data_IF_856673241244
#
_entry.id   IF_856673241244
#
_cell.length_a   1.000
_cell.length_b   1.000
_cell.length_c   1.000
_cell.angle_alpha   90.00
_cell.angle_beta   90.00
_cell.angle_gamma   90.00
#
_symmetry.space_group_name_H-M   'P 1'
#
loop_
_entity.id
_entity.type
_entity.pdbx_description
1 polymer ?
#
# COMPACT_ATOMS: atom_id res chain seq x y z
N UNK A 1 -24.90 -6.04 -22.68
CA UNK A 1 -25.09 -4.81 -21.70
C UNK A 1 -23.93 -3.90 -21.89
N UNK A 2 -24.09 -2.61 -22.21
CA UNK A 2 -23.08 -1.61 -22.37
C UNK A 2 -21.65 -1.40 -20.84
N UNK A 3 -20.28 -1.83 -21.20
CA UNK A 3 -19.38 -1.14 -20.32
C UNK A 3 -19.17 -0.02 -20.07
N UNK A 4 -20.01 1.11 -19.26
CA UNK A 4 -19.26 1.84 -18.94
C UNK A 4 -18.17 2.31 -17.75
N UNK A 5 -17.23 1.38 -17.90
CA UNK A 5 -15.90 1.09 -17.11
C UNK A 5 -14.54 2.26 -17.87
N UNK A 6 -14.87 3.30 -18.34
CA UNK A 6 -13.87 4.00 -19.33
C UNK A 6 -13.76 5.71 -18.41
N UNK A 7 -14.36 5.50 -17.03
CA UNK A 7 -14.33 6.77 -16.24
C UNK A 7 -13.93 7.49 -14.84
N UNK A 8 -13.09 6.21 -14.63
CA UNK A 8 -12.12 6.26 -13.30
C UNK A 8 -10.72 6.52 -13.38
N UNK A 9 -10.08 6.35 -14.75
CA UNK A 9 -8.86 6.49 -15.14
C UNK A 9 -8.73 7.80 -16.03
N UNK A 10 -9.11 8.81 -16.01
CA UNK A 10 -9.19 10.04 -16.08
C UNK A 10 -9.21 11.35 -14.98
N UNK A 11 -8.13 10.43 -14.49
CA UNK A 11 -7.33 12.09 -13.62
C UNK A 11 -6.30 11.84 -14.42
N UNK A 12 -5.87 11.86 -15.20
CA UNK A 12 -4.72 12.08 -15.92
C UNK A 12 -4.98 13.84 -15.73
N UNK A 13 -3.59 14.45 -14.74
CA UNK A 13 -3.59 15.73 -14.09
C UNK A 13 -2.75 16.21 -15.89
N UNK A 14 -3.42 17.69 -16.22
CA UNK A 14 -2.49 17.88 -17.40
C UNK A 14 -1.55 18.73 -16.91
N UNK A 15 -0.48 17.98 -16.78
CA UNK A 15 0.71 18.93 -16.57
C UNK A 15 0.97 19.68 -18.36
N UNK A 16 0.14 20.78 -18.18
CA UNK A 16 0.29 21.19 -19.02
C UNK A 16 0.08 22.95 -18.99
N UNK A 17 0.93 23.56 -18.24
CA UNK A 17 1.22 24.24 -17.30
C UNK A 17 2.69 24.60 -17.18
N UNK A 18 3.58 25.59 -18.40
CA UNK A 18 4.93 25.82 -17.58
C UNK A 18 6.14 24.70 -18.68
N UNK A 19 5.15 24.79 -19.83
CA UNK A 19 6.70 25.53 -21.42
C UNK A 19 6.52 25.73 -22.36
N UNK A 20 5.80 27.13 -22.30
CA UNK A 20 5.78 28.49 -22.76
C UNK A 20 7.02 29.31 -22.52
N UNK A 21 8.48 28.79 -22.62
CA UNK A 21 8.96 30.45 -23.08
C UNK A 21 9.37 30.47 -24.43
N UNK A 22 8.68 31.32 -25.02
CA UNK A 22 8.89 32.22 -26.62
C UNK A 22 10.02 33.21 -26.25
N UNK A 23 10.78 32.45 -25.63
CA UNK A 23 11.97 33.91 -26.17
C UNK A 23 13.28 33.19 -27.13
N UNK A 24 12.73 33.39 -28.25
CA UNK A 24 13.54 32.62 -29.09
C UNK A 24 14.59 34.42 -29.24
N UNK A 25 15.47 34.35 -28.73
CA UNK A 25 16.93 35.63 -28.75
C UNK A 25 17.17 35.91 -30.15
N UNK A 26 16.40 36.59 -30.82
CA UNK A 26 17.18 36.66 -32.25
C UNK A 26 18.55 37.38 -32.22
N UNK A 27 19.18 36.42 -32.56
CA UNK A 27 20.64 36.89 -32.50
C UNK A 27 20.67 37.95 -34.04
N UNK A 28 20.78 38.72 -33.98
CA UNK A 28 21.40 39.69 -34.86
C UNK A 28 22.47 39.46 -35.66
N UNK A 29 22.37 38.88 -36.80
CA UNK A 29 23.95 39.07 -37.75
C UNK A 29 24.51 40.10 -37.49
N UNK A 30 25.77 40.79 -36.57
CA UNK A 30 26.50 41.68 -36.62
C UNK A 30 27.63 41.02 -37.77
N UNK A 31 27.25 41.01 -39.15
CA UNK A 31 28.60 40.95 -40.10
C UNK A 31 29.55 42.10 -39.46
N UNK A 32 30.39 41.78 -39.05
CA UNK A 32 31.60 42.11 -38.72
C UNK A 32 32.21 42.06 -40.17
N UNK A 33 31.77 43.35 -40.80
CA UNK A 33 33.17 43.71 -41.92
C UNK A 33 34.62 43.17 -41.63
N UNK A 34 34.94 42.13 -42.12
CA UNK A 34 36.01 41.62 -41.75
C UNK A 34 36.82 43.11 -42.70
N UNK A 35 37.03 43.93 -42.64
CA UNK A 35 38.07 44.89 -43.15
C UNK A 35 39.45 44.11 -42.96
N UNK A 36 38.91 42.89 -44.72
CA UNK A 36 40.32 41.96 -44.67
C UNK A 36 41.73 42.48 -45.00
N UNK A 37 42.39 42.95 -44.04
CA UNK A 37 43.65 42.85 -43.76
C UNK A 37 44.04 41.34 -44.52
N UNK A 38 44.05 41.45 -45.63
CA UNK A 38 45.12 40.78 -46.70
C UNK A 38 46.67 41.07 -46.65
N UNK A 39 46.88 40.91 -46.16
CA UNK A 39 48.74 40.88 -45.64
C UNK A 39 49.00 41.25 -47.46
N UNK A 40 48.70 41.78 -48.09
CA UNK A 40 49.34 41.86 -49.65
C UNK A 40 50.70 41.75 -48.94
N UNK A 41 51.42 39.82 -49.56
CA UNK A 41 52.58 40.23 -49.25
C UNK A 41 53.17 40.92 -50.31
N UNK A 42 53.85 42.15 -50.07
CA UNK A 42 54.79 43.08 -51.03
C UNK A 42 56.29 42.44 -50.65
N UNK A 43 56.72 41.86 -51.52
CA UNK A 43 58.39 41.29 -51.58
C UNK A 43 58.97 42.96 -51.93
N UNK A 44 59.28 43.55 -50.37
CA UNK A 44 60.26 44.49 -50.49
C UNK A 44 61.40 43.91 -49.89
N UNK A 45 62.01 43.14 -50.17
CA UNK A 45 63.62 42.58 -50.06
C UNK A 45 64.72 43.43 -50.87
N UNK A 46 64.57 44.16 -50.25
CA UNK A 46 65.83 45.61 -50.71
C UNK A 46 66.94 45.38 -50.34
N UNK A 47 67.74 44.57 -51.66
CA UNK A 47 69.24 44.38 -51.21
C UNK A 47 69.97 45.41 -50.63
N UNK A 48 70.16 46.20 -51.50
CA UNK A 48 71.00 47.05 -51.05
C UNK A 48 71.39 47.89 -49.33
N UNK A 49 70.33 47.55 -48.33
CA UNK A 49 70.88 47.72 -47.43
C UNK A 49 71.83 46.60 -46.16
N UNK A 50 71.89 45.92 -46.72
CA UNK A 50 72.21 44.54 -46.56
C UNK A 50 74.09 44.79 -45.64
N UNK A 51 74.62 45.82 -46.34
CA UNK A 51 75.99 46.21 -45.72
C UNK A 51 76.24 47.42 -45.33
N UNK A 52 75.04 47.55 -45.23
CA UNK A 52 75.05 49.37 -44.16
C UNK A 52 75.52 48.86 -42.36
N UNK A 53 76.14 49.33 -42.09
CA UNK A 53 77.18 48.86 -41.05
C UNK A 53 75.85 49.27 -39.77
N UNK A 54 75.44 50.36 -40.40
CA UNK A 54 73.91 51.11 -39.31
C UNK A 54 72.82 49.80 -39.00
N UNK A 55 72.30 49.64 -41.06
CA UNK A 55 71.25 48.48 -40.71
C UNK A 55 71.61 47.02 -40.08
N UNK A 56 72.73 46.84 -40.02
CA UNK A 56 73.09 45.65 -39.84
C UNK A 56 73.16 45.73 -38.20
N UNK A 57 73.49 46.85 -37.74
CA UNK A 57 73.13 46.96 -36.24
C UNK A 57 71.47 46.91 -35.68
N UNK A 58 71.00 47.29 -36.62
CA UNK A 58 69.65 47.87 -36.12
C UNK A 58 68.86 46.55 -36.46
N UNK A 59 69.35 45.25 -37.83
CA UNK A 59 68.74 44.07 -38.05
C UNK A 59 69.07 43.01 -36.58
N UNK A 60 70.61 43.10 -36.45
CA UNK A 60 71.20 42.31 -35.32
C UNK A 60 69.73 42.77 -34.22
N UNK A 61 69.92 43.96 -33.57
CA UNK A 61 69.08 44.15 -32.49
C UNK A 61 67.64 43.86 -32.41
N UNK A 62 66.82 43.81 -33.62
CA UNK A 62 65.88 43.19 -33.72
C UNK A 62 65.77 41.80 -33.51
N UNK A 63 66.92 41.04 -34.45
CA UNK A 63 66.84 39.11 -34.61
C UNK A 63 66.72 39.26 -32.76
N UNK A 64 67.77 39.91 -32.73
CA UNK A 64 67.84 39.72 -30.65
C UNK A 64 66.91 39.92 -29.58
N UNK A 65 65.56 40.88 -30.01
CA UNK A 65 64.61 41.50 -29.30
C UNK A 65 63.74 40.27 -29.91
N UNK A 66 63.40 39.91 -30.98
CA UNK A 66 62.23 39.07 -31.65
C UNK A 66 62.89 37.86 -30.70
N UNK A 67 63.79 37.33 -31.01
CA UNK A 67 64.52 35.78 -30.22
C UNK A 67 63.92 35.85 -29.06
N UNK A 68 64.03 37.26 -27.69
CA UNK A 68 63.88 37.09 -26.74
C UNK A 68 62.51 36.76 -26.55
N UNK A 69 61.39 37.76 -27.15
CA UNK A 69 59.91 37.77 -26.89
C UNK A 69 59.57 36.49 -27.60
N UNK A 70 59.68 35.49 -28.51
CA UNK A 70 59.52 34.27 -29.25
C UNK A 70 59.78 33.27 -27.78
N UNK A 71 61.10 33.24 -27.22
CA UNK A 71 61.49 32.54 -26.05
C UNK A 71 59.86 32.60 -24.96
N UNK A 72 60.12 34.16 -24.56
CA UNK A 72 59.27 34.25 -23.27
C UNK A 72 57.29 34.18 -23.79
N UNK A 73 57.36 33.64 -25.00
CA UNK A 73 56.01 33.51 -25.56
C UNK A 73 55.85 32.19 -25.44
N UNK A 74 56.77 31.77 -26.14
CA UNK A 74 56.99 30.14 -26.16
C UNK A 74 56.94 29.04 -24.55
N UNK A 75 57.09 29.94 -23.71
CA UNK A 75 57.19 29.31 -22.67
C UNK A 75 55.84 29.82 -21.60
N UNK A 76 55.16 30.99 -21.99
CA UNK A 76 53.63 31.21 -21.46
C UNK A 76 52.85 30.28 -22.33
N UNK A 77 53.20 30.32 -23.23
CA UNK A 77 51.93 29.41 -23.97
C UNK A 77 52.40 27.56 -23.41
N UNK A 78 53.45 27.54 -23.28
CA UNK A 78 53.71 25.62 -22.67
C UNK A 78 52.87 25.77 -21.62
N UNK A 79 53.12 26.67 -20.99
CA UNK A 79 52.25 26.95 -19.05
C UNK A 79 50.88 26.76 -19.23
N UNK A 80 49.99 27.34 -20.08
CA UNK A 80 48.77 28.14 -20.44
C UNK A 80 48.15 26.44 -21.26
N UNK A 81 49.16 25.42 -22.26
CA UNK A 81 48.75 24.41 -23.18
C UNK A 81 48.75 23.40 -21.91
N UNK A 82 49.75 23.18 -21.21
CA UNK A 82 49.39 22.22 -19.92
C UNK A 82 48.59 22.28 -18.98
N UNK A 83 48.41 23.50 -18.56
CA UNK A 83 47.12 23.34 -17.99
C UNK A 83 45.64 23.30 -18.38
N UNK A 84 45.71 23.85 -19.59
CA UNK A 84 44.36 23.48 -20.37
C UNK A 84 44.50 21.98 -20.60
N UNK A 85 45.31 21.14 -20.83
CA UNK A 85 45.48 19.82 -20.84
C UNK A 85 45.24 19.07 -19.85
N UNK A 86 45.77 19.41 -18.33
CA UNK A 86 45.39 18.57 -17.04
C UNK A 86 43.74 19.15 -17.16
N UNK A 87 43.06 20.26 -17.12
CA UNK A 87 42.21 20.17 -17.19
C UNK A 87 41.00 19.25 -18.36
N UNK A 88 41.25 18.93 -19.09
CA UNK A 88 40.63 18.44 -20.12
C UNK A 88 40.87 16.82 -19.69
N UNK A 89 41.86 16.38 -19.27
CA UNK A 89 42.27 15.32 -18.65
C UNK A 89 41.51 14.72 -17.67
N UNK A 90 41.08 15.74 -16.45
CA UNK A 90 40.94 15.75 -15.11
C UNK A 90 38.91 15.77 -15.48
N UNK A 91 38.68 16.18 -16.66
CA UNK A 91 37.55 16.62 -17.13
C UNK A 91 36.79 15.41 -17.48
N UNK A 92 37.56 14.34 -18.64
CA UNK A 92 37.42 13.13 -18.49
C UNK A 92 37.31 12.32 -18.04
N UNK A 93 38.52 12.52 -17.09
CA UNK A 93 38.17 11.40 -15.87
C UNK A 93 37.06 11.35 -15.29
N UNK A 94 36.82 12.56 -14.69
CA UNK A 94 35.11 12.94 -14.31
C UNK A 94 33.58 12.46 -15.15
N UNK A 95 33.83 12.13 -16.17
CA UNK A 95 32.60 12.35 -17.22
C UNK A 95 33.05 10.36 -17.25
N UNK A 96 33.99 9.62 -17.33
CA UNK A 96 34.44 8.17 -17.40
C UNK A 96 33.68 7.57 -16.40
N UNK A 97 34.40 8.38 -14.71
CA UNK A 97 33.62 7.57 -13.81
C UNK A 97 32.06 8.14 -13.29
N UNK A 98 31.61 9.11 -13.80
CA UNK A 98 30.14 9.13 -13.99
C UNK A 98 29.51 8.04 -14.85
N UNK A 99 30.48 7.37 -15.88
CA UNK A 99 29.22 6.76 -16.29
C UNK A 99 29.52 5.44 -16.28
N UNK A 100 30.28 5.12 -15.80
CA UNK A 100 30.71 4.15 -15.33
C UNK A 100 30.03 3.51 -14.09
N UNK A 101 29.77 4.41 -12.92
CA UNK A 101 28.48 4.40 -11.68
C UNK A 101 27.13 4.39 -12.30
N UNK A 102 26.90 5.62 -12.99
CA UNK A 102 25.76 5.40 -13.73
C UNK A 102 25.44 3.69 -14.69
N UNK A 103 26.32 3.02 -15.71
CA UNK A 103 26.14 1.92 -15.85
C UNK A 103 26.27 0.60 -14.67
N UNK A 104 27.03 0.59 -13.81
CA UNK A 104 26.82 0.07 -12.47
C UNK A 104 25.72 -0.50 -11.72
N UNK A 105 24.92 0.98 -11.59
CA UNK A 105 23.40 1.05 -10.73
C UNK A 105 22.40 0.46 -11.93
N UNK A 106 22.42 1.16 -13.24
CA UNK A 106 21.42 0.34 -13.87
C UNK A 106 21.58 -1.04 -14.51
N UNK A 107 22.56 -1.96 -14.70
CA UNK A 107 22.96 -3.67 -14.58
C UNK A 107 22.12 -3.95 -13.15
N UNK A 108 22.85 -3.27 -12.14
CA UNK A 108 22.69 -3.88 -10.79
C UNK A 108 20.41 -3.88 -10.49
N UNK A 109 20.30 -2.83 -11.34
CA UNK A 109 18.53 -2.38 -10.85
C UNK A 109 18.03 -3.47 -11.82
N UNK A 110 18.37 -3.81 -13.05
CA UNK A 110 18.08 -4.61 -14.16
C UNK A 110 17.98 -6.28 -13.72
N UNK A 111 19.21 -6.76 -12.91
CA UNK A 111 19.13 -8.06 -12.34
C UNK A 111 19.10 -8.29 -11.29
N UNK A 112 18.08 -7.19 -10.16
CA UNK A 112 17.08 -7.55 -9.22
C UNK A 112 15.70 -7.20 -9.95
N UNK A 113 15.37 -6.50 -10.93
CA UNK A 113 14.07 -6.30 -11.70
C UNK A 113 13.50 -7.62 -12.41
N UNK A 114 14.83 -8.47 -13.34
CA UNK A 114 14.56 -9.89 -13.33
C UNK A 114 14.29 -10.80 -12.76
N UNK A 115 15.06 -10.96 -11.05
CA UNK A 115 14.59 -11.62 -9.88
C UNK A 115 13.35 -11.40 -9.66
N UNK A 116 12.97 -10.34 -9.39
CA UNK A 116 11.22 -10.11 -8.72
C UNK A 116 10.16 -10.42 -9.77
N UNK A 117 10.26 -10.31 -11.35
CA UNK A 117 9.49 -10.49 -12.61
C UNK A 117 9.52 -12.35 -12.49
N UNK A 118 10.12 -12.93 -11.60
CA UNK A 118 10.28 -14.72 -11.81
C UNK A 118 9.43 -15.14 -10.34
N UNK A 119 9.41 -14.29 -9.32
CA UNK A 119 8.84 -14.64 -8.06
C UNK A 119 7.20 -14.10 -7.88
N UNK A 120 7.09 -13.24 -8.91
CA UNK A 120 5.33 -12.84 -9.18
C UNK A 120 4.67 -14.15 -9.73
N UNK A 121 5.32 -14.58 -10.49
CA UNK A 121 4.50 -15.91 -11.22
C UNK A 121 3.81 -16.36 -10.16
N UNK A 122 4.63 -17.15 -9.24
CA UNK A 122 4.23 -18.21 -8.43
C UNK A 122 3.49 -17.85 -7.47
N UNK A 123 2.57 -16.60 -7.53
CA UNK A 123 1.89 -16.06 -5.79
C UNK A 123 0.53 -16.00 -6.41
N UNK A 124 0.68 -15.57 -7.73
CA UNK A 124 -0.84 -16.15 -8.40
C UNK A 124 -1.54 -16.79 -8.24
N UNK A 125 -1.16 -18.21 -8.46
CA UNK A 125 -1.49 -19.13 -8.51
C UNK A 125 -1.91 -19.86 -7.09
N UNK A 126 -0.90 -19.45 -6.03
CA UNK A 126 -1.94 -20.08 -4.18
C UNK A 126 -2.91 -19.04 -3.43
N UNK A 127 -3.38 -18.01 -4.41
CA UNK A 127 -4.23 -16.99 -3.73
C UNK A 127 -5.49 -17.17 -4.58
N UNK A 128 -5.40 -17.63 -5.69
CA UNK A 128 -6.79 -17.89 -6.44
C UNK A 128 -7.38 -18.88 -6.18
N UNK A 129 -6.91 -19.78 -5.50
CA UNK A 129 -7.59 -21.30 -5.40
C UNK A 129 -7.46 -21.80 -4.03
N UNK A 130 -6.78 -21.23 -2.68
CA UNK A 130 -6.95 -21.80 -1.72
C UNK A 130 -7.76 -20.76 -0.56
N UNK A 131 -7.86 -18.94 -1.38
CA UNK A 131 -8.67 -18.22 -0.57
C UNK A 131 -9.96 -18.50 -0.43
N UNK A 132 -10.57 -18.66 -1.20
CA UNK A 132 -12.08 -19.21 -1.34
C UNK A 132 -12.57 -20.47 -0.25
N UNK A 133 -11.92 -21.41 -0.70
CA UNK A 133 -12.48 -22.99 0.21
C UNK A 133 -12.09 -22.29 1.33
N UNK A 134 -10.77 -21.94 2.10
CA UNK A 134 -10.60 -21.88 3.50
C UNK A 134 -11.26 -20.92 3.76
N UNK A 135 -11.76 -19.68 3.80
CA UNK A 135 -12.60 -18.53 3.96
C UNK A 135 -14.37 -19.18 4.17
N UNK A 136 -14.41 -20.21 3.57
CA UNK A 136 -16.38 -20.79 3.91
C UNK A 136 -16.06 -21.60 4.77
N UNK A 137 -15.02 -22.38 5.15
CA UNK A 137 -14.58 -22.89 6.15
C UNK A 137 -14.60 -22.06 7.77
N UNK A 138 -14.19 -21.34 7.08
CA UNK A 138 -13.88 -20.21 8.67
C UNK A 138 -14.92 -19.74 8.96
N UNK A 139 -16.29 -19.41 7.66
CA UNK A 139 -16.74 -18.34 8.15
C UNK A 139 -18.52 -19.80 9.26
N UNK A 140 -17.99 -20.81 7.96
CA UNK A 140 -19.27 -22.03 9.51
C UNK A 140 -18.60 -22.26 10.60
N UNK A 141 -17.42 -22.32 10.68
CA UNK A 141 -17.00 -21.81 12.17
C UNK A 141 -17.21 -21.17 12.94
N UNK A 142 -16.74 -20.16 12.67
CA UNK A 142 -17.67 -18.35 13.15
C UNK A 142 -18.84 -18.57 13.23
N UNK A 143 -19.78 -19.11 12.36
CA UNK A 143 -21.09 -19.69 12.98
C UNK A 143 -21.43 -20.29 13.87
N UNK A 144 -20.82 -21.38 13.80
CA UNK A 144 -20.95 -22.36 14.82
C UNK A 144 -20.78 -21.80 16.07
N UNK A 145 -19.32 -21.01 16.01
CA UNK A 145 -19.01 -20.54 17.83
C UNK A 145 -19.99 -19.63 18.00
N UNK A 146 -20.18 -18.80 16.96
CA UNK A 146 -21.40 -17.77 17.59
C UNK A 146 -22.99 -18.21 17.71
N UNK A 147 -23.38 -19.46 17.47
CA UNK A 147 -24.51 -20.61 17.61
C UNK A 147 -24.35 -21.07 19.16
N UNK A 148 -23.27 -21.60 19.41
CA UNK A 148 -23.22 -22.26 21.16
C UNK A 148 -22.81 -20.64 21.56
N UNK A 149 -22.59 -19.84 21.65
CA UNK A 149 -22.40 -18.65 22.53
C UNK A 149 -24.03 -18.34 22.88
N UNK A 150 -24.94 -17.93 21.55
CA UNK A 150 -26.20 -17.41 22.03
C UNK A 150 -26.86 -18.75 22.60
N UNK A 151 -26.92 -20.35 22.18
CA UNK A 151 -27.45 -20.93 22.87
C UNK A 151 -27.30 -21.47 24.67
N UNK A 152 -25.77 -21.21 24.94
CA UNK A 152 -25.57 -20.68 26.16
C UNK A 152 -26.25 -19.51 27.03
N UNK A 153 -25.93 -18.29 26.61
CA UNK A 153 -26.85 -16.92 26.94
C UNK A 153 -28.31 -17.31 26.74
N UNK A 154 -29.07 -17.71 25.76
CA UNK A 154 -30.63 -18.27 26.04
C UNK A 154 -30.88 -19.12 26.97
N UNK A 155 -30.15 -20.13 27.54
CA UNK A 155 -30.24 -21.05 27.93
C UNK A 155 -30.24 -20.33 29.65
N UNK A 156 -29.15 -19.89 29.97
CA UNK A 156 -29.23 -18.87 31.46
C UNK A 156 -29.99 -18.02 31.49
N UNK A 157 -31.09 -17.29 30.03
CA UNK A 157 -31.97 -16.55 30.28
C UNK A 157 -33.30 -17.42 30.26
N UNK A 158 -33.33 -18.31 30.18
CA UNK A 158 -34.40 -18.84 30.78
C UNK A 158 -34.63 -19.81 32.08
N UNK A 159 -33.49 -19.93 32.34
CA UNK A 159 -33.49 -20.57 34.09
C UNK A 159 -33.35 -18.97 34.96
N UNK A 160 -33.18 -18.07 34.32
CA UNK A 160 -33.39 -16.71 34.99
C UNK A 160 -35.22 -16.45 34.94
N UNK A 161 -35.81 -16.44 33.64
CA UNK A 161 -37.04 -15.77 33.79
C UNK A 161 -37.82 -16.52 34.38
N UNK A 162 -37.74 -17.89 33.96
CA UNK A 162 -38.44 -18.97 34.77
C UNK A 162 -38.12 -18.95 36.74
N UNK A 163 -37.02 -18.27 37.42
CA UNK A 163 -36.78 -17.98 38.60
C UNK A 163 -37.44 -16.87 38.94
N UNK A 164 -38.00 -16.09 38.17
CA UNK A 164 -38.61 -14.86 38.73
C UNK A 164 -40.27 -15.03 39.05
N UNK A 165 -40.53 -16.21 38.29
CA UNK A 165 -41.87 -16.46 38.64
C UNK A 165 -42.06 -17.33 40.02
N UNK A 166 -42.61 -16.42 40.74
CA UNK A 166 -43.21 -16.49 42.14
C UNK A 166 -41.89 -17.22 43.26
N UNK A 167 -40.42 -16.76 42.98
CA UNK A 167 -39.67 -16.79 43.36
C UNK A 167 -39.22 -18.55 43.65
N UNK A 168 -39.79 -18.80 41.77
CA UNK A 168 -39.13 -20.34 41.68
C UNK A 168 -37.47 -20.49 41.70
N UNK A 169 -36.84 -19.46 41.97
CA UNK A 169 -35.79 -19.32 42.15
C UNK A 169 -35.16 -20.39 42.84
N UNK A 170 -35.73 -20.08 43.96
CA UNK A 170 -35.45 -20.58 45.62
C UNK A 170 -35.74 -22.18 45.34
N UNK A 171 -36.58 -22.89 44.90
CA UNK A 171 -36.94 -24.69 44.30
C UNK A 171 -35.83 -25.08 44.38
N UNK A 172 -34.82 -25.27 45.58
CA UNK A 172 -34.06 -26.54 45.60
C UNK A 172 -34.00 -27.56 45.79
N UNK A 173 -34.94 -28.30 45.04
CA UNK A 173 -35.68 -29.64 44.88
C UNK A 173 -35.39 -30.04 43.33
N UNK A 174 -35.20 -28.90 42.14
CA UNK A 174 -35.07 -28.83 40.79
C UNK A 174 -33.36 -28.55 41.11
N UNK A 175 -32.70 -28.92 39.88
CA UNK A 175 -31.55 -28.81 39.44
C UNK A 175 -31.96 -28.07 38.11
N UNK A 176 -32.11 -27.09 37.73
CA UNK A 176 -32.28 -26.22 36.78
C UNK A 176 -31.70 -26.77 35.49
N UNK A 177 -30.32 -26.49 35.58
CA UNK A 177 -29.16 -26.94 34.87
C UNK A 177 -28.96 -28.24 34.08
N UNK A 178 -29.82 -29.04 34.81
CA UNK A 178 -29.85 -30.24 34.18
C UNK A 178 -31.35 -30.33 33.33
N UNK A 179 -32.04 -29.49 34.06
CA UNK A 179 -33.56 -29.75 33.05
C UNK A 179 -33.78 -28.94 31.77
N UNK A 180 -33.13 -28.07 31.57
CA UNK A 180 -32.81 -27.13 30.62
C UNK A 180 -31.63 -26.82 29.60
N UNK A 181 -31.80 -27.04 28.79
CA UNK A 181 -30.32 -27.41 28.05
C UNK A 181 -30.32 -26.80 26.15
N UNK A 182 -29.37 -26.80 25.65
CA UNK A 182 -29.50 -26.13 23.96
C UNK A 182 -30.90 -26.62 23.10
N UNK A 183 -31.30 -27.83 23.50
CA UNK A 183 -32.72 -28.56 22.81
C UNK A 183 -33.87 -28.09 23.31
N UNK A 184 -34.24 -27.35 24.65
CA UNK A 184 -35.42 -27.28 25.05
C UNK A 184 -35.97 -25.70 25.41
N UNK A 185 -34.53 -25.29 25.32
CA UNK A 185 -35.07 -23.71 26.38
C UNK A 185 -35.69 -22.77 25.37
N UNK A 186 -35.45 -22.74 24.11
CA UNK A 186 -36.51 -22.54 23.18
C UNK A 186 -37.94 -22.75 23.01
N UNK A 187 -38.22 -23.60 23.40
CA UNK A 187 -39.37 -24.98 22.87
C UNK A 187 -40.55 -24.56 24.63
N UNK A 188 -41.51 -23.17 24.39
CA UNK A 188 -42.48 -23.30 25.47
C UNK A 188 -43.10 -24.28 26.00
N UNK A 189 -43.57 -25.28 25.09
CA UNK A 189 -44.15 -26.59 25.56
C UNK A 189 -42.93 -27.56 26.27
N UNK A 190 -41.64 -27.74 26.38
CA UNK A 190 -40.80 -27.88 26.94
C UNK A 190 -40.45 -27.52 28.56
N UNK A 191 -40.74 -25.96 28.63
CA UNK A 191 -40.74 -25.06 30.06
C UNK A 191 -41.76 -25.40 30.65
N UNK A 192 -43.00 -25.65 29.88
CA UNK A 192 -44.32 -25.68 30.49
C UNK A 192 -44.05 -27.11 31.32
N UNK A 193 -43.63 -28.13 30.65
CA UNK A 193 -43.70 -29.36 31.29
C UNK A 193 -42.93 -29.40 32.43
N UNK A 194 -41.62 -28.51 32.73
CA UNK A 194 -40.77 -28.49 33.60
C UNK A 194 -41.21 -27.89 34.80
N UNK A 195 -41.97 -26.35 34.26
CA UNK A 195 -42.92 -25.59 35.55
C UNK A 195 -43.87 -26.77 36.09
N UNK A 196 -44.61 -27.50 34.88
CA UNK A 196 -45.77 -28.18 35.66
C UNK A 196 -45.16 -29.18 36.64
N UNK A 197 -43.83 -29.94 36.31
CA UNK A 197 -43.58 -31.03 37.02
C UNK A 197 -43.24 -30.18 38.73
N UNK A 198 -42.46 -29.16 38.14
CA UNK A 198 -42.31 -28.24 40.10
C UNK A 198 -43.94 -28.28 40.37
N UNK A 199 -44.81 -27.69 39.99
CA UNK A 199 -46.34 -27.91 40.32
C UNK A 199 -46.81 -28.94 41.35
N UNK A 200 -46.67 -30.51 40.31
CA UNK A 200 -46.74 -31.21 41.15
C UNK A 200 -46.05 -31.65 42.34
N UNK A 201 -44.89 -31.03 42.38
CA UNK A 201 -44.10 -31.36 43.34
C UNK A 201 -44.44 -30.99 44.86
N UNK A 202 -44.91 -29.81 44.28
CA UNK A 202 -45.85 -29.02 45.58
C UNK A 202 -46.67 -29.83 46.69
N UNK A 203 -47.57 -30.79 45.66
CA UNK A 203 -48.04 -31.73 46.40
C UNK A 203 -47.38 -33.09 46.84
N UNK A 204 -46.72 -33.52 46.52
CA UNK A 204 -46.02 -34.62 46.86
C UNK A 204 -45.09 -34.69 47.28
N UNK A 205 -44.08 -33.26 47.77
CA UNK A 205 -43.10 -33.09 48.46
C UNK A 205 -43.79 -32.36 50.10
N UNK A 206 -43.63 -33.22 51.17
CA UNK A 206 -43.81 -31.80 52.53
C UNK A 206 -42.93 -30.98 52.75
N UNK A 207 -41.96 -30.98 52.37
CA UNK A 207 -40.58 -30.04 52.74
C UNK A 207 -40.94 -28.71 51.33
N UNK A 208 -41.35 -29.21 50.40
CA UNK A 208 -41.47 -28.01 48.99
C UNK A 208 -42.59 -27.18 49.57
N UNK A 209 -43.79 -27.29 50.14
CA UNK A 209 -44.70 -27.02 50.47
C UNK A 209 -44.68 -25.39 51.08
N UNK A 210 -42.98 -25.80 51.42
CA UNK A 210 -42.81 -24.07 52.32
C UNK A 210 -42.20 -23.37 51.32
N UNK A 211 -42.15 -23.82 50.76
CA UNK A 211 -41.40 -22.61 49.23
C UNK A 211 -41.80 -21.36 49.04
N UNK A 212 -41.93 -20.76 48.43
CA UNK A 212 -42.45 -19.35 47.67
C UNK A 212 -43.48 -19.60 46.34
N UNK A 213 -42.66 -20.53 45.95
CA UNK A 213 -43.45 -20.96 44.38
C UNK A 213 -44.71 -21.65 45.56
N UNK A 214 -45.35 -22.86 46.03
CA UNK A 214 -45.88 -23.60 45.96
C UNK A 214 -46.63 -22.74 46.80
N UNK A 215 -46.62 -21.81 47.63
CA UNK A 215 -47.49 -21.16 48.55
C UNK A 215 -48.15 -20.68 47.96
N UNK A 216 -47.56 -19.58 46.92
CA UNK A 216 -48.00 -18.83 45.65
C UNK A 216 -49.02 -19.74 45.13
N UNK A 217 -48.97 -20.90 44.32
CA UNK A 217 -49.84 -21.69 43.69
C UNK A 217 -50.78 -22.43 44.73
N UNK A 218 -50.50 -22.62 45.96
CA UNK A 218 -51.64 -22.81 46.88
C UNK A 218 -52.92 -21.43 46.92
N UNK A 219 -52.25 -20.30 46.88
CA UNK A 219 -52.95 -18.71 47.25
C UNK A 219 -53.88 -18.68 45.96
N UNK A 220 -53.27 -19.09 44.50
CA UNK A 220 -53.39 -18.93 43.46
C UNK A 220 -54.95 -19.90 43.08
N UNK A 221 -54.78 -20.88 44.10
CA UNK A 221 -55.80 -21.99 43.71
C UNK A 221 -57.56 -21.39 44.34
N UNK A 222 -57.08 -20.60 45.18
CA UNK A 222 -57.87 -20.51 46.48
C UNK A 222 -58.77 -19.35 45.29
N UNK A 223 -58.30 -18.79 44.28
CA UNK A 223 -59.22 -17.93 43.65
C UNK A 223 -60.31 -18.34 42.73
N UNK A 224 -61.32 -17.88 42.77
CA UNK A 224 -62.29 -18.54 41.51
C UNK A 224 -62.13 -18.44 40.84
N UNK A 225 -61.64 -19.13 39.42
CA UNK A 225 -62.15 -19.20 38.06
C UNK A 225 -60.37 -19.30 37.76
N UNK A 226 -59.60 -19.49 38.34
CA UNK A 226 -57.54 -19.10 38.20
C UNK A 226 -57.31 -21.07 38.18
N UNK A 227 -56.77 -21.16 37.18
CA UNK A 227 -56.05 -22.19 36.85
C UNK A 227 -54.18 -22.20 36.61
N UNK A 228 -53.50 -22.18 38.12
CA UNK A 228 -52.32 -21.98 38.60
C UNK A 228 -51.47 -22.19 37.24
N UNK A 229 -51.69 -23.66 36.86
CA UNK A 229 -50.94 -23.99 35.82
C UNK A 229 -51.22 -23.57 34.33
N UNK A 230 -52.13 -22.85 33.91
CA UNK A 230 -52.37 -21.61 32.96
C UNK A 230 -51.96 -20.65 33.22
N UNK A 231 -51.41 -20.38 34.20
CA UNK A 231 -50.88 -18.89 34.37
C UNK A 231 -49.23 -19.46 34.39
N UNK A 232 -48.86 -20.38 35.10
CA UNK A 232 -47.46 -20.65 34.95
C UNK A 232 -47.24 -21.11 33.47
N UNK A 233 -48.00 -21.60 32.51
CA UNK A 233 -47.95 -22.01 31.85
C UNK A 233 -47.27 -20.72 30.64
N UNK A 234 -48.11 -20.11 31.00
CA UNK A 234 -48.18 -18.52 29.88
C UNK A 234 -46.76 -17.94 30.26
N UNK A 235 -46.23 -17.84 31.72
CA UNK A 235 -45.48 -17.40 32.16
C UNK A 235 -43.50 -18.37 31.49
N UNK A 236 -43.96 -19.28 31.45
CA UNK A 236 -43.13 -20.63 30.74
C UNK A 236 -43.07 -19.95 29.43
N UNK A 237 -43.73 -19.92 28.55
CA UNK A 237 -43.52 -19.80 27.46
C UNK A 237 -43.12 -18.25 26.95
N UNK A 238 -43.48 -17.05 28.04
CA UNK A 238 -42.37 -15.82 27.67
C UNK A 238 -41.06 -15.88 28.11
N UNK A 239 -40.64 -17.12 29.11
CA UNK A 239 -39.30 -16.99 29.04
C UNK A 239 -38.84 -17.83 28.13
N UNK A 240 -39.47 -18.46 27.09
CA UNK A 240 -38.52 -19.29 26.07
C UNK A 240 -38.90 -17.79 25.35
N UNK A 241 -39.41 -17.23 24.91
CA UNK A 241 -39.25 -16.19 23.94
C UNK A 241 -38.31 -15.39 24.08
N UNK A 242 -38.42 -14.88 25.41
CA UNK A 242 -37.23 -13.88 25.89
C UNK A 242 -36.39 -14.72 26.08
N UNK A 243 -35.28 -15.80 26.00
CA UNK A 243 -34.42 -16.66 26.07
C UNK A 243 -34.16 -16.93 24.59
N UNK A 244 -35.23 -17.15 23.29
CA UNK A 244 -34.80 -17.23 21.60
C UNK A 244 -34.52 -15.47 21.66
N UNK A 245 -35.01 -14.97 22.34
CA UNK A 245 -34.40 -13.31 21.38
C UNK A 245 -33.32 -12.88 22.28
N UNK A 246 -32.50 -13.13 23.38
CA UNK A 246 -31.31 -13.33 23.58
C UNK A 246 -30.50 -13.72 22.94
N UNK A 247 -30.63 -14.95 22.84
CA UNK A 247 -30.16 -16.30 22.08
C UNK A 247 -29.68 -15.39 20.83
N UNK A 248 -30.57 -15.09 19.97
CA UNK A 248 -30.43 -14.56 19.04
C UNK A 248 -29.43 -13.37 18.47
N UNK A 249 -29.85 -11.90 19.54
CA UNK A 249 -28.94 -11.28 20.02
C UNK A 249 -27.84 -11.31 20.30
N UNK A 250 -26.95 -12.33 20.45
CA UNK A 250 -25.82 -13.04 21.27
C UNK A 250 -25.40 -13.09 20.21
N UNK A 251 -26.04 -14.07 19.12
CA UNK A 251 -25.37 -14.83 17.64
C UNK A 251 -25.05 -13.74 16.95
N UNK A 252 -25.88 -12.92 16.35
CA UNK A 252 -25.84 -11.97 15.95
C UNK A 252 -24.31 -10.80 16.29
N UNK A 253 -24.77 -10.73 17.45
CA UNK A 253 -23.12 -9.54 17.81
C UNK A 253 -21.66 -10.24 17.28
N UNK A 254 -22.03 -11.91 18.36
CA UNK A 254 -20.53 -12.66 17.85
C UNK A 254 -20.32 -12.85 16.61
N UNK A 255 -21.25 -13.22 15.13
CA UNK A 255 -21.01 -12.99 13.79
C UNK A 255 -20.66 -11.69 13.32
N UNK A 256 -21.47 -10.79 13.82
CA UNK A 256 -21.08 -8.73 13.37
C UNK A 256 -19.36 -8.53 14.09
N UNK A 257 -19.24 -8.73 15.25
CA UNK A 257 -17.75 -8.64 15.64
C UNK A 257 -16.75 -9.75 14.88
N UNK A 258 -16.71 -10.99 14.41
CA UNK A 258 -16.39 -11.96 13.78
C UNK A 258 -16.18 -11.00 12.01
N UNK A 259 -17.05 -10.85 11.84
CA UNK A 259 -17.08 -9.93 10.13
C UNK A 259 -16.16 -8.84 10.28
N UNK A 260 -16.58 -7.91 11.52
CA UNK A 260 -15.56 -6.60 11.67
C UNK A 260 -14.51 -7.16 11.44
N UNK A 261 -13.41 -7.78 12.34
CA UNK A 261 -12.52 -8.26 12.45
C UNK A 261 -12.04 -8.79 11.48
N UNK A 262 -12.27 -9.58 10.78
CA UNK A 262 -12.06 -10.27 9.15
C UNK A 262 -11.77 -8.91 8.38
N UNK A 263 -12.90 -7.77 8.19
CA UNK A 263 -13.15 -6.50 7.27
C UNK A 263 -11.76 -6.03 7.64
N UNK A 264 -11.14 -5.58 8.74
CA UNK A 264 -10.02 -5.03 9.46
C UNK A 264 -8.63 -5.92 8.77
N UNK A 265 -8.43 -7.04 8.84
CA UNK A 265 -7.67 -8.01 8.71
C UNK A 265 -7.62 -7.55 7.00
N UNK A 266 -8.64 -7.97 6.52
CA UNK A 266 -8.56 -7.78 5.14
C UNK A 266 -8.02 -5.84 4.48
N UNK A 267 -8.40 -5.47 4.89
CA UNK A 267 -8.37 -3.54 4.87
C UNK A 267 -6.24 -3.57 4.65
N UNK A 268 -5.97 -4.23 6.06
CA UNK A 268 -4.54 -4.02 6.22
C UNK A 268 -3.71 -4.85 5.18
N UNK A 269 -3.95 -5.84 4.39
CA UNK A 269 -3.57 -6.56 3.27
C UNK A 269 -3.44 -5.84 2.68
N UNK A 270 -5.05 -5.52 1.87
CA UNK A 270 -5.14 -4.43 0.59
C UNK A 270 -4.17 -3.09 0.56
N UNK A 271 -4.26 -2.65 1.95
CA UNK A 271 -3.22 -1.24 1.89
C UNK A 271 -1.11 -1.83 1.57
N UNK A 272 -1.43 -3.00 2.18
CA UNK A 272 0.26 -4.10 2.27
C UNK A 272 0.62 -4.27 0.25
N UNK A 273 -0.65 -4.58 -0.04
CA UNK A 273 -0.57 -4.80 -1.62
C UNK A 273 -0.78 -3.09 -2.46
N UNK A 274 -1.46 -2.82 -1.74
CA UNK A 274 -1.39 -1.23 -2.62
C UNK A 274 -0.08 -0.56 -2.81
N UNK A 275 0.45 -0.85 -1.37
CA UNK A 275 1.77 -0.33 -1.50
C UNK A 275 2.90 -0.55 -2.33
N UNK A 276 3.10 -2.26 -2.64
CA UNK A 276 3.92 -2.98 -3.41
C UNK A 276 3.44 -2.41 -4.91
N UNK A 277 2.44 -2.29 -5.14
CA UNK A 277 2.29 -1.89 -6.62
C UNK A 277 2.36 -0.42 -6.92
N UNK A 278 2.23 0.52 -5.92
CA UNK A 278 3.08 2.12 -6.05
C UNK A 278 4.38 2.06 -6.27
N UNK A 279 5.29 1.11 -5.04
CA UNK A 279 6.83 0.72 -5.20
C UNK A 279 7.06 0.02 -6.88
N UNK A 280 6.48 -1.12 -6.99
CA UNK A 280 6.68 -1.35 -8.80
C UNK A 280 6.19 -0.22 -9.55
N UNK A 281 4.87 0.61 -9.48
CA UNK A 281 4.89 1.30 -10.84
C UNK A 281 6.01 2.78 -10.76
N UNK A 282 6.57 3.20 -9.68
CA UNK A 282 7.84 4.04 -9.45
C UNK A 282 9.00 2.80 -9.93
N UNK A 283 9.17 1.88 -9.94
CA UNK A 283 10.42 1.14 -10.69
C UNK A 283 10.16 0.95 -11.68
N UNK A 284 9.38 1.00 -12.56
CA UNK A 284 9.19 0.82 -14.13
C UNK A 284 9.02 1.87 -14.36
N UNK A 285 8.28 3.35 -13.77
CA UNK A 285 8.76 4.71 -14.35
C UNK A 285 10.20 4.85 -14.49
N UNK A 286 10.92 4.72 -13.12
CA UNK A 286 12.90 5.08 -13.57
C UNK A 286 13.17 4.47 -14.50
N UNK A 287 12.94 2.92 -14.76
CA UNK A 287 13.15 1.93 -15.39
C UNK A 287 12.98 2.24 -17.03
N UNK A 288 12.12 3.59 -17.40
CA UNK A 288 11.54 3.93 -18.79
C UNK A 288 12.43 5.18 -18.92
N UNK A 289 12.54 6.04 -17.71
CA UNK A 289 13.48 7.06 -17.83
C UNK A 289 15.29 6.84 -18.51
N UNK A 290 15.29 5.66 -17.38
CA UNK A 290 17.23 5.28 -17.50
C UNK A 290 16.94 4.48 -19.06
N UNK A 291 16.12 3.94 -19.38
CA UNK A 291 15.62 3.17 -20.94
C UNK A 291 15.84 4.42 -21.94
N UNK A 292 15.02 5.46 -21.80
CA UNK A 292 15.25 6.60 -22.36
C UNK A 292 16.15 6.88 -22.48
N UNK A 293 17.24 7.48 -21.57
CA UNK A 293 18.13 8.07 -21.60
C UNK A 293 19.66 7.39 -22.51
N UNK A 294 19.50 6.23 -22.07
CA UNK A 294 20.51 5.26 -22.55
C UNK A 294 20.28 5.07 -24.19
N UNK A 295 18.70 4.97 -24.44
CA UNK A 295 18.91 4.50 -26.41
C UNK A 295 19.38 6.38 -26.70
N UNK A 296 18.97 7.34 -26.22
CA UNK A 296 19.52 8.24 -26.60
C UNK A 296 20.66 9.08 -26.76
N UNK A 297 21.24 8.42 -26.13
CA UNK A 297 23.21 8.32 -25.50
C UNK A 297 23.49 7.76 -27.29
N UNK A 298 22.78 6.76 -27.18
CA UNK A 298 22.65 5.72 -28.35
C UNK A 298 22.82 5.77 -29.37
N UNK A 299 22.07 7.02 -29.78
CA UNK A 299 21.60 7.59 -31.24
C UNK A 299 22.47 9.16 -31.32
N UNK A 300 23.05 9.39 -30.31
CA UNK A 300 24.02 10.34 -30.64
C UNK A 300 24.93 10.23 -30.51
N UNK A 301 25.67 8.86 -29.72
CA UNK A 301 27.10 8.44 -30.42
C UNK A 301 27.11 8.09 -31.67
N UNK A 302 26.24 7.16 -32.43
CA UNK A 302 26.29 6.49 -33.26
C UNK A 302 26.14 8.01 -35.09
N UNK A 303 25.59 9.03 -34.60
CA UNK A 303 25.85 10.42 -35.27
C UNK A 303 27.09 11.00 -34.78
N UNK A 304 27.76 11.20 -34.09
CA UNK A 304 29.53 11.22 -33.91
C UNK A 304 30.50 10.66 -34.88
N UNK A 305 29.82 9.31 -34.57
CA UNK A 305 30.72 8.29 -35.50
C UNK A 305 30.66 8.49 -36.76
N UNK A 306 29.23 8.58 -37.40
CA UNK A 306 29.50 9.08 -38.83
C UNK A 306 29.73 9.84 -39.31
N UNK A 307 30.09 11.25 -38.25
CA UNK A 307 30.71 12.92 -38.66
C UNK A 307 31.78 12.22 -38.82
N UNK A 308 32.99 11.95 -37.93
CA UNK A 308 34.16 11.18 -37.80
C UNK A 308 34.76 10.71 -38.81
N UNK A 309 33.97 9.98 -39.68
CA UNK A 309 34.29 8.87 -40.64
C UNK A 309 34.35 9.47 -41.65
N UNK A 310 33.79 10.79 -41.79
CA UNK A 310 33.81 11.92 -43.42
C UNK A 310 35.11 12.62 -43.36
#
# INVERSE_FOLDING_TARGET
MKLRYSKILLFFLPLNILANNKNKQYITPHTATNTSRVLSECDLYMSSYDNDPYMKSVKENFDRQTSQRLEEYEERVKDKRQKCKEQCDKDIQKIILKDQIEKSLGEKVEKVCLRCGFGLGGVAAGVGIFGPIAISELKKAAAFAASQKGIQAGIAKAIEELGKIYGLSDFSHLVWAAEINGTNFLNPNSLHTIVNKVYLMCEDIQAAKETHFCSAMESLSEVPDVIPVRIISQMAAKAAADAGEEASKITAGEITAANTASYNSYIAIAYSVLAILIILLVIVIIYLILRYRRKKKMNKKLQYTKLLNQ
#
